data_IF_749498473962
#
_entry.id   IF_749498473962
#
_cell.length_a   1.000
_cell.length_b   1.000
_cell.length_c   1.000
_cell.angle_alpha   90.00
_cell.angle_beta   90.00
_cell.angle_gamma   90.00
#
_symmetry.space_group_name_H-M   'P 1'
#
loop_
_entity.id
_entity.type
_entity.pdbx_description
1 polymer ?
#
# COMPACT_ATOMS: atom_id res chain seq x y z
N UNK A 1 0.97 -0.74 69.23
CA UNK A 1 0.09 -1.41 68.38
C UNK A 1 -1.45 -0.88 68.41
N UNK A 2 -1.64 -0.96 67.12
CA UNK A 2 -2.82 -0.45 66.29
C UNK A 2 -2.99 -0.73 64.92
N UNK A 3 -3.75 -2.14 64.87
CA UNK A 3 -3.69 -2.59 63.43
C UNK A 3 -4.76 -2.17 62.84
N UNK A 4 -4.69 -1.04 61.58
CA UNK A 4 -6.03 -0.88 60.77
C UNK A 4 -6.42 -1.94 59.71
N UNK A 5 -7.38 -2.92 61.05
CA UNK A 5 -7.92 -3.67 59.39
C UNK A 5 -8.96 -3.51 58.71
N UNK A 6 -8.55 -3.22 57.06
CA UNK A 6 -9.42 -3.12 56.08
C UNK A 6 -10.05 -4.13 55.64
N UNK A 7 -11.40 -3.62 55.67
CA UNK A 7 -12.29 -4.99 55.32
C UNK A 7 -12.55 -4.79 53.91
N UNK A 8 -12.75 -6.13 53.56
CA UNK A 8 -12.84 -7.02 51.81
C UNK A 8 -14.60 -6.17 52.10
N UNK A 9 -14.40 -4.97 51.02
CA UNK A 9 -16.14 -4.85 50.37
C UNK A 9 -16.30 -5.94 49.56
N UNK A 10 -17.40 -6.78 49.86
CA UNK A 10 -18.36 -7.39 49.56
C UNK A 10 -19.28 -6.94 48.30
N UNK A 11 -19.66 -7.48 47.43
CA UNK A 11 -19.77 -7.25 46.00
C UNK A 11 -21.68 -6.54 45.93
N UNK A 12 -21.64 -5.98 45.37
CA UNK A 12 -23.13 -5.22 44.56
C UNK A 12 -22.64 -6.29 43.08
N UNK A 13 -24.57 -6.84 42.93
CA UNK A 13 -24.10 -7.48 41.81
C UNK A 13 -25.16 -6.62 40.73
N UNK A 14 -23.89 -5.48 40.32
CA UNK A 14 -24.64 -4.57 39.15
C UNK A 14 -24.40 -5.01 37.63
N UNK A 15 -25.22 -5.26 37.01
CA UNK A 15 -25.25 -5.77 35.60
C UNK A 15 -23.82 -5.98 34.71
N UNK A 16 -23.89 -6.72 33.94
CA UNK A 16 -22.70 -7.45 33.50
C UNK A 16 -22.30 -5.83 32.37
N UNK A 17 -21.43 -5.23 32.96
CA UNK A 17 -20.71 -4.05 32.17
C UNK A 17 -19.26 -4.69 31.60
N UNK A 18 -18.75 -3.74 30.44
CA UNK A 18 -18.10 -3.94 30.12
C UNK A 18 -16.66 -5.62 30.52
N UNK A 19 -16.64 -5.24 31.94
CA UNK A 19 -15.66 -6.11 32.56
C UNK A 19 -15.91 -7.49 32.56
N UNK A 20 -16.53 -7.73 31.58
CA UNK A 20 -16.87 -9.21 31.56
C UNK A 20 -15.94 -9.77 30.57
N UNK A 21 -15.81 -8.65 29.38
CA UNK A 21 -14.93 -8.34 28.43
C UNK A 21 -13.56 -8.78 28.48
N UNK A 22 -13.00 -8.14 29.76
CA UNK A 22 -11.29 -7.94 30.19
C UNK A 22 -10.84 -8.84 31.17
N UNK A 23 -11.80 -9.76 31.14
CA UNK A 23 -11.57 -10.86 32.27
C UNK A 23 -10.62 -11.96 31.57
N UNK A 24 -9.50 -12.63 32.26
CA UNK A 24 -8.84 -13.58 31.76
C UNK A 24 -7.71 -13.29 30.58
N UNK A 25 -6.94 -11.85 31.00
CA UNK A 25 -5.85 -11.27 30.13
C UNK A 25 -4.71 -12.12 30.50
N UNK A 26 -3.91 -12.47 29.61
CA UNK A 26 -2.85 -13.25 29.69
C UNK A 26 -1.96 -12.90 30.84
N UNK A 27 -1.77 -13.60 31.68
CA UNK A 27 -0.57 -12.61 32.80
C UNK A 27 1.03 -13.20 32.62
N UNK A 28 1.48 -12.31 32.09
CA UNK A 28 3.03 -12.88 31.37
C UNK A 28 3.93 -12.16 32.65
N UNK A 29 3.59 -11.91 34.20
CA UNK A 29 4.28 -11.35 34.57
C UNK A 29 3.77 -10.89 35.84
N UNK A 30 4.91 -10.70 37.16
CA UNK A 30 4.63 -10.27 38.50
C UNK A 30 4.11 -8.81 38.87
N UNK A 31 3.45 -8.21 38.73
CA UNK A 31 2.85 -6.84 38.71
C UNK A 31 2.45 -7.30 39.89
N UNK A 32 1.77 -7.80 41.02
CA UNK A 32 1.36 -7.71 41.97
C UNK A 32 1.55 -6.74 42.88
N UNK A 33 2.73 -5.93 42.89
CA UNK A 33 3.45 -5.00 43.96
C UNK A 33 3.20 -3.80 43.53
N UNK A 34 1.90 -2.89 44.48
CA UNK A 34 1.82 -1.24 44.23
C UNK A 34 3.15 -0.54 44.42
N UNK A 35 4.01 -0.88 45.01
CA UNK A 35 5.62 -0.37 45.41
C UNK A 35 5.93 0.12 44.50
N UNK A 36 5.97 1.38 44.71
CA UNK A 36 6.62 2.35 43.60
C UNK A 36 8.44 1.89 43.82
N UNK A 37 9.02 1.28 43.33
CA UNK A 37 10.50 1.43 43.31
C UNK A 37 11.18 2.19 43.76
N UNK A 38 12.08 2.46 44.95
CA UNK A 38 12.38 3.36 45.71
C UNK A 38 13.69 3.88 44.80
N UNK A 39 14.18 3.13 43.72
CA UNK A 39 15.56 4.01 43.01
C UNK A 39 14.74 5.01 41.41
N UNK A 40 15.33 6.83 42.00
CA UNK A 40 14.58 7.37 41.15
C UNK A 40 15.70 7.54 40.26
N UNK A 41 16.90 6.98 40.41
CA UNK A 41 17.67 6.33 38.92
C UNK A 41 17.45 5.03 38.02
N UNK A 42 16.96 6.58 36.90
CA UNK A 42 16.38 5.40 35.03
C UNK A 42 17.24 4.19 35.28
N UNK A 43 16.91 3.90 34.26
CA UNK A 43 17.60 2.62 33.85
C UNK A 43 19.17 2.50 33.65
N UNK A 44 19.55 1.98 34.24
CA UNK A 44 21.40 1.43 34.18
C UNK A 44 21.96 1.53 33.40
N UNK A 45 22.60 2.57 33.34
CA UNK A 45 24.10 2.16 32.08
C UNK A 45 24.52 0.90 31.79
N UNK A 46 24.26 0.63 30.69
CA UNK A 46 25.29 -0.87 30.77
C UNK A 46 26.67 -0.49 30.08
N UNK A 47 28.06 -0.85 31.12
CA UNK A 47 28.88 -0.58 30.14
C UNK A 47 29.64 -2.04 30.23
N UNK A 48 30.68 -2.49 28.97
CA UNK A 48 30.71 -3.49 28.65
C UNK A 48 32.24 -3.64 29.59
N UNK A 49 32.30 -4.89 30.17
CA UNK A 49 33.92 -5.11 30.81
C UNK A 49 34.60 -6.18 30.16
N UNK A 50 34.04 -6.99 28.89
CA UNK A 50 33.99 -7.64 28.09
C UNK A 50 34.36 -7.22 26.44
N UNK A 51 34.95 -8.22 25.92
CA UNK A 51 35.14 -7.56 24.61
C UNK A 51 33.60 -8.07 23.55
N UNK A 52 33.12 -7.28 23.19
CA UNK A 52 31.23 -7.17 22.47
C UNK A 52 31.57 -7.37 21.32
N UNK A 53 32.97 -7.73 20.33
CA UNK A 53 32.76 -8.21 18.84
C UNK A 53 32.09 -9.03 18.85
N UNK A 54 31.11 -8.78 17.23
CA UNK A 54 30.77 -10.13 16.33
C UNK A 54 31.50 -11.34 16.96
N UNK A 55 30.26 -12.50 17.06
CA UNK A 55 31.52 -13.66 16.58
C UNK A 55 32.08 -13.74 15.16
N UNK A 56 33.14 -14.78 15.05
CA UNK A 56 33.49 -14.34 14.23
C UNK A 56 32.79 -15.38 13.05
N UNK A 57 32.89 -15.26 11.62
CA UNK A 57 32.52 -15.64 10.86
C UNK A 57 30.96 -14.81 10.58
N UNK A 58 30.57 -14.35 11.47
CA UNK A 58 29.20 -13.44 11.28
C UNK A 58 28.89 -12.04 10.87
N UNK A 59 29.16 -11.67 9.70
CA UNK A 59 29.41 -10.76 9.02
C UNK A 59 28.04 -10.00 8.49
N UNK A 60 27.06 -8.97 8.43
CA UNK A 60 26.19 -8.50 8.21
C UNK A 60 26.46 -7.88 6.59
N UNK A 61 26.55 -8.21 5.48
CA UNK A 61 26.50 -7.32 4.71
C UNK A 61 25.50 -7.12 3.34
N UNK A 62 25.40 -5.85 2.88
CA UNK A 62 24.11 -5.50 1.78
C UNK A 62 25.21 -5.59 0.48
N UNK A 63 24.18 -6.29 0.10
CA UNK A 63 24.36 -6.24 -1.50
C UNK A 63 24.25 -5.05 -1.91
N UNK A 64 25.45 -4.25 -3.05
CA UNK A 64 25.46 -3.38 -3.55
C UNK A 64 24.55 -3.28 -5.40
N UNK A 65 24.38 -4.62 -5.29
CA UNK A 65 23.50 -4.41 -6.66
C UNK A 65 22.07 -4.00 -6.58
N UNK A 66 22.11 -2.80 -7.82
CA UNK A 66 20.18 -2.34 -7.61
C UNK A 66 19.73 -3.57 -7.94
N UNK A 67 18.58 -3.65 -7.06
CA UNK A 67 17.15 -4.61 -7.28
C UNK A 67 16.34 -4.56 -8.57
N UNK A 68 16.40 -3.64 -9.34
CA UNK A 68 16.00 -4.17 -10.51
C UNK A 68 17.25 -4.58 -11.16
N UNK A 69 18.40 -4.34 -11.49
CA UNK A 69 19.49 -5.11 -12.12
C UNK A 69 19.06 -7.03 -11.55
N UNK A 70 19.26 -6.99 -10.36
CA UNK A 70 19.29 -8.12 -9.77
C UNK A 70 17.98 -8.95 -10.24
N UNK A 71 16.96 -8.55 -10.29
CA UNK A 71 15.78 -9.12 -11.19
C UNK A 71 16.03 -9.38 -12.06
N UNK A 72 16.38 -8.72 -13.01
CA UNK A 72 16.71 -8.73 -14.63
C UNK A 72 17.44 -10.21 -14.77
N UNK A 73 18.80 -10.14 -13.90
CA UNK A 73 19.50 -11.14 -14.38
C UNK A 73 18.59 -12.47 -14.14
N UNK A 74 18.42 -12.21 -12.56
CA UNK A 74 17.43 -13.27 -12.28
C UNK A 74 16.50 -14.46 -13.07
N UNK A 75 15.42 -13.41 -13.84
CA UNK A 75 14.55 -14.10 -14.84
C UNK A 75 15.38 -14.13 -16.10
N UNK A 76 16.66 -14.07 -16.68
CA UNK A 76 17.38 -14.23 -17.51
C UNK A 76 18.05 -15.89 -17.14
N UNK A 77 18.57 -15.84 -15.75
CA UNK A 77 19.54 -17.60 -15.53
C UNK A 77 17.99 -18.50 -15.35
N UNK A 78 16.68 -17.88 -15.13
CA UNK A 78 15.71 -18.85 -14.84
C UNK A 78 15.09 -18.95 -16.57
N UNK A 79 15.07 -18.09 -17.59
CA UNK A 79 14.70 -17.76 -19.09
C UNK A 79 15.63 -18.82 -19.62
N UNK A 80 17.25 -19.25 -19.25
CA UNK A 80 17.47 -19.94 -19.92
C UNK A 80 17.63 -21.94 -19.75
N UNK A 81 17.69 -21.60 -18.38
CA UNK A 81 17.09 -22.90 -17.51
C UNK A 81 15.76 -23.62 -18.13
N UNK A 82 14.65 -22.86 -18.21
CA UNK A 82 13.61 -23.47 -19.14
C UNK A 82 13.50 -23.89 -20.54
N UNK A 83 14.64 -23.12 -20.99
CA UNK A 83 14.99 -24.06 -22.39
C UNK A 83 14.59 -25.21 -22.83
N UNK A 84 14.84 -26.15 -22.44
CA UNK A 84 14.67 -27.71 -22.58
C UNK A 84 13.28 -28.04 -21.98
N UNK A 85 12.20 -28.15 -22.98
CA UNK A 85 11.20 -28.64 -22.93
C UNK A 85 9.76 -28.18 -23.72
N UNK A 86 9.84 -28.68 -24.92
CA UNK A 86 8.65 -28.64 -25.91
C UNK A 86 7.28 -28.42 -25.93
N UNK A 87 7.15 -27.77 -26.60
CA UNK A 87 6.16 -27.24 -27.20
C UNK A 87 4.55 -27.81 -26.40
N UNK A 88 4.21 -26.79 -25.22
CA UNK A 88 2.85 -26.92 -25.17
C UNK A 88 2.06 -25.73 -23.98
N UNK A 89 1.30 -24.69 -24.92
CA UNK A 89 0.36 -24.15 -24.16
C UNK A 89 0.16 -23.79 -22.85
N UNK A 90 0.68 -21.91 -22.65
CA UNK A 90 0.15 -21.28 -22.04
C UNK A 90 -0.91 -21.35 -20.78
N UNK A 91 -0.83 -21.46 -20.34
CA UNK A 91 -1.93 -21.53 -18.96
C UNK A 91 -1.15 -20.68 -17.99
N UNK A 92 -2.23 -19.99 -17.74
CA UNK A 92 -2.33 -19.07 -16.63
C UNK A 92 -1.68 -19.46 -15.16
N UNK A 93 -1.46 -18.67 -14.22
CA UNK A 93 -1.71 -18.37 -12.98
C UNK A 93 -1.43 -17.83 -11.76
N UNK A 94 -0.33 -16.49 -12.30
CA UNK A 94 -0.03 -15.26 -11.56
C UNK A 94 -0.81 -14.40 -10.66
N UNK A 95 -1.60 -14.63 -9.65
CA UNK A 95 -2.53 -13.44 -9.21
C UNK A 95 -3.63 -14.24 -8.16
N UNK A 96 -3.24 -14.74 -7.35
CA UNK A 96 -3.93 -15.10 -6.39
C UNK A 96 -3.29 -14.04 -5.37
N UNK A 97 -3.73 -13.02 -5.62
CA UNK A 97 -3.66 -11.52 -4.71
C UNK A 97 -5.02 -11.62 -4.02
N UNK A 98 -5.73 -11.87 -3.19
CA UNK A 98 -6.91 -11.28 -2.53
C UNK A 98 -7.68 -10.68 -2.99
N UNK A 99 -9.18 -11.17 -3.11
CA UNK A 99 -10.25 -10.13 -4.08
C UNK A 99 -10.87 -9.23 -2.10
N UNK A 100 -10.81 -7.78 -2.09
CA UNK A 100 -11.26 -7.24 -1.80
C UNK A 100 -12.85 -6.87 -2.33
N UNK A 101 -13.37 -7.55 -1.85
CA UNK A 101 -15.08 -7.11 -2.34
C UNK A 101 -15.54 -5.34 -1.93
N UNK A 102 -15.57 -4.48 -3.06
CA UNK A 102 -16.19 -3.69 -2.52
C UNK A 102 -17.34 -3.43 -3.06
N UNK A 103 -18.47 -3.13 -1.90
CA UNK A 103 -19.70 -3.42 -1.98
C UNK A 103 -20.22 -2.09 -2.94
N UNK A 104 -20.88 -2.33 -3.78
CA UNK A 104 -21.49 -1.26 -4.78
C UNK A 104 -22.22 -0.32 -4.07
N UNK A 105 -21.96 1.00 -3.27
CA UNK A 105 -23.77 1.60 -3.33
C UNK A 105 -23.62 2.48 -4.23
N UNK A 106 -24.82 2.41 -4.97
CA UNK A 106 -25.50 3.69 -5.34
C UNK A 106 -26.79 4.79 -4.50
N UNK A 107 -25.77 5.74 -3.83
CA UNK A 107 -26.57 6.80 -3.80
C UNK A 107 -26.04 7.91 -4.20
N UNK A 108 -26.81 8.81 -5.37
CA UNK A 108 -26.77 9.92 -5.66
C UNK A 108 -27.17 11.22 -4.49
N UNK A 109 -27.05 11.94 -3.78
CA UNK A 109 -27.25 12.99 -3.49
C UNK A 109 -26.50 14.25 -4.15
N UNK A 110 -27.75 15.14 -4.10
CA UNK A 110 -27.77 16.43 -5.10
C UNK A 110 -26.91 17.69 -3.61
N UNK A 111 -26.21 18.82 -4.27
CA UNK A 111 -26.30 20.35 -3.76
C UNK A 111 -25.73 20.95 -5.25
N UNK A 112 -26.52 21.70 -6.00
CA UNK A 112 -26.63 22.90 -6.65
C UNK A 112 -25.83 24.22 -6.01
N UNK A 113 -24.80 25.34 -6.37
CA UNK A 113 -24.78 25.56 -7.92
C UNK A 113 -23.88 26.54 -7.91
N UNK A 114 -23.08 27.07 -8.64
CA UNK A 114 -22.92 28.42 -9.51
C UNK A 114 -22.21 28.52 -11.28
N UNK A 115 -22.56 29.13 -11.40
CA UNK A 115 -23.37 29.27 -12.53
C UNK A 115 -22.01 30.59 -13.23
N UNK A 116 -21.50 30.86 -14.18
CA UNK A 116 -20.97 31.57 -15.48
C UNK A 116 -20.39 30.50 -17.21
N UNK A 117 -21.25 30.50 -17.61
CA UNK A 117 -21.42 31.21 -18.74
C UNK A 117 -20.48 31.98 -19.08
N UNK A 118 -20.18 31.42 -20.24
CA UNK A 118 -19.09 31.96 -21.43
C UNK A 118 -20.23 31.50 -22.29
N UNK A 119 -20.42 32.08 -23.53
CA UNK A 119 -21.63 31.54 -24.27
C UNK A 119 -20.72 31.58 -26.08
N UNK A 120 -21.52 30.62 -26.53
CA UNK A 120 -21.64 30.76 -28.21
C UNK A 120 -19.83 29.94 -28.84
N UNK A 121 -19.80 29.38 -29.67
CA UNK A 121 -20.09 29.48 -30.93
C UNK A 121 -19.98 28.17 -31.59
N UNK A 122 -20.60 27.59 -32.28
CA UNK A 122 -20.89 26.46 -33.27
C UNK A 122 -19.72 27.49 -34.51
N UNK A 123 -18.64 26.64 -34.58
CA UNK A 123 -17.32 27.03 -35.48
C UNK A 123 -16.51 26.85 -35.76
N UNK A 124 -16.39 25.55 -37.21
CA UNK A 124 -14.93 25.41 -37.32
C UNK A 124 -13.66 25.17 -37.38
N UNK A 125 -13.38 24.71 -36.42
CA UNK A 125 -11.96 24.46 -36.01
C UNK A 125 -11.10 23.41 -36.01
N UNK A 126 -10.73 23.00 -37.31
CA UNK A 126 -10.07 21.63 -37.96
C UNK A 126 -8.56 22.05 -37.66
N UNK A 127 -8.00 23.53 -37.53
CA UNK A 127 -6.81 23.36 -37.02
C UNK A 127 -6.19 23.64 -35.44
N UNK A 128 -6.99 23.82 -34.62
CA UNK A 128 -6.89 23.83 -33.17
C UNK A 128 -6.51 22.54 -32.90
N UNK A 129 -7.43 21.39 -33.51
CA UNK A 129 -6.68 20.08 -32.62
C UNK A 129 -5.91 19.37 -33.02
N UNK A 130 -4.70 19.96 -34.07
CA UNK A 130 -3.72 19.58 -34.67
C UNK A 130 -2.66 19.97 -33.96
N UNK A 131 -2.19 20.93 -32.74
CA UNK A 131 -1.45 21.67 -31.75
C UNK A 131 -1.79 20.82 -30.15
N UNK A 132 -3.20 20.46 -30.15
CA UNK A 132 -3.22 20.43 -29.02
C UNK A 132 -2.77 18.35 -28.42
N UNK A 133 -3.27 17.51 -29.95
CA UNK A 133 -2.39 16.44 -29.63
C UNK A 133 -0.54 16.37 -29.14
N UNK A 134 -0.34 17.22 -29.60
CA UNK A 134 1.30 17.25 -29.15
C UNK A 134 1.86 17.54 -27.65
N UNK A 135 1.10 18.18 -26.98
CA UNK A 135 0.91 18.48 -25.75
C UNK A 135 0.16 17.57 -24.95
N UNK A 136 -0.43 16.39 -25.11
CA UNK A 136 -1.08 15.36 -24.37
C UNK A 136 -0.34 14.61 -24.19
N UNK A 137 -1.04 13.41 -23.03
CA UNK A 137 0.51 13.07 -22.37
C UNK A 137 -0.23 11.44 -23.32
N UNK A 138 0.76 10.73 -23.71
CA UNK A 138 0.46 9.33 -24.10
C UNK A 138 -0.52 9.01 -23.47
N UNK A 139 -1.26 8.24 -22.38
CA UNK A 139 -2.24 8.31 -21.63
C UNK A 139 -3.19 8.84 -22.27
N UNK A 140 -3.79 10.61 -22.59
CA UNK A 140 -4.83 11.58 -22.78
C UNK A 140 -4.95 10.71 -24.03
N UNK A 141 -3.73 10.63 -25.12
CA UNK A 141 -3.92 10.31 -26.19
C UNK A 141 -4.50 9.26 -26.51
N UNK A 142 -3.95 7.63 -25.94
CA UNK A 142 -4.96 6.80 -25.65
C UNK A 142 -6.14 6.40 -25.45
N UNK A 143 -6.80 7.42 -24.28
CA UNK A 143 -8.15 7.52 -24.09
C UNK A 143 -8.87 8.39 -25.33
N UNK A 144 -8.07 9.40 -25.84
CA UNK A 144 -9.38 9.66 -27.19
C UNK A 144 -9.06 8.67 -28.34
N UNK A 145 -8.00 7.78 -28.64
CA UNK A 145 -8.17 6.71 -29.84
C UNK A 145 -8.99 5.53 -29.05
N UNK A 146 -9.30 5.18 -28.02
CA UNK A 146 -10.33 4.56 -27.38
C UNK A 146 -11.74 4.88 -27.75
N UNK A 147 -11.80 6.27 -26.95
CA UNK A 147 -13.05 7.01 -27.17
C UNK A 147 -13.72 7.15 -28.85
N UNK A 148 -12.70 6.91 -29.48
CA UNK A 148 -12.82 7.02 -31.10
C UNK A 148 -13.03 5.62 -31.95
N UNK A 149 -12.99 4.21 -31.21
CA UNK A 149 -12.96 2.94 -31.42
C UNK A 149 -11.61 2.66 -32.10
N UNK A 150 -10.46 3.56 -32.09
CA UNK A 150 -9.30 3.47 -32.38
C UNK A 150 -8.39 2.73 -31.87
N UNK A 151 -7.29 2.11 -32.67
CA UNK A 151 -6.53 1.16 -32.16
C UNK A 151 -5.34 2.25 -31.27
N UNK A 152 -4.57 1.81 -29.76
CA UNK A 152 -3.98 2.98 -28.76
C UNK A 152 -2.77 1.92 -28.77
N UNK A 153 -2.41 1.58 -29.74
CA UNK A 153 -1.32 1.07 -29.95
C UNK A 153 -0.31 1.96 -30.55
N UNK A 154 1.03 2.10 -30.19
CA UNK A 154 2.18 2.50 -30.81
C UNK A 154 2.99 3.21 -30.11
N UNK A 155 3.80 4.18 -31.03
CA UNK A 155 4.94 5.50 -30.34
C UNK A 155 3.79 6.60 -29.96
N UNK A 156 4.27 7.75 -29.51
CA UNK A 156 3.76 9.14 -29.14
C UNK A 156 2.96 9.56 -30.54
N UNK A 157 4.18 9.18 -31.77
CA UNK A 157 3.96 10.41 -32.70
C UNK A 157 2.59 9.61 -33.64
N UNK A 158 2.74 8.05 -33.49
CA UNK A 158 1.67 7.59 -33.84
C UNK A 158 0.35 7.36 -33.86
N UNK A 159 0.70 7.83 -32.35
CA UNK A 159 -1.08 7.65 -31.78
C UNK A 159 -1.47 9.10 -32.21
N UNK A 160 -0.36 10.11 -32.67
CA UNK A 160 -0.82 11.57 -32.73
C UNK A 160 -1.33 11.73 -34.11
N UNK A 161 -0.84 11.13 -34.72
CA UNK A 161 -0.81 10.45 -36.66
C UNK A 161 -2.53 9.96 -36.63
N UNK A 162 -2.26 8.77 -35.97
CA UNK A 162 -3.92 8.26 -36.05
C UNK A 162 -5.36 9.09 -35.70
N UNK A 163 -4.68 9.83 -34.53
CA UNK A 163 -6.19 11.12 -34.13
C UNK A 163 -5.94 12.28 -35.02
N UNK A 164 -4.68 12.16 -35.97
CA UNK A 164 -4.92 13.15 -36.57
C UNK A 164 -5.59 12.90 -38.30
N UNK A 165 -5.52 11.68 -38.44
CA UNK A 165 -6.08 10.58 -40.05
C UNK A 165 -7.46 10.98 -39.59
N UNK A 166 -8.11 10.82 -38.35
CA UNK A 166 -9.77 10.34 -37.86
C UNK A 166 -10.26 11.87 -37.53
N UNK A 167 -10.01 12.76 -37.97
CA UNK A 167 -10.62 14.38 -37.76
C UNK A 167 -10.59 15.04 -39.18
#
# INVERSE_FOLDING_TARGET
MEGSTSQPSDSNPTAPGASKFLAGLPSRGLFSSTVISSNPGGMRVYICDHDTSPPEGQQIKTNQQNILIRSLMLRKQKGEASSKDVKGVASSEASRKRVAERPSDSRTSAKRANSQVGSRQEGSNSQASNRDFQNFTVERLRALLKSKGLSPKGKKDELIARLKGAS
#
